data_IF_423869179205
#
_entry.id   IF_423869179205
#
_cell.length_a   1.000
_cell.length_b   1.000
_cell.length_c   1.000
_cell.angle_alpha   90.00
_cell.angle_beta   90.00
_cell.angle_gamma   90.00
#
_symmetry.space_group_name_H-M   'P 1'
#
loop_
_entity.id
_entity.type
_entity.pdbx_description
1 polymer ?
#
# COMPACT_ATOMS: atom_id res chain seq x y z
N UNK A 1 -37.68 -6.89 10.95
CA UNK A 1 -37.01 -5.46 11.17
C UNK A 1 -38.40 -4.62 10.69
N UNK A 2 -38.58 -4.77 9.17
CA UNK A 2 -39.31 -3.93 8.51
C UNK A 2 -40.42 -3.70 9.06
N UNK A 3 -41.56 -4.46 10.10
CA UNK A 3 -42.41 -4.37 10.61
C UNK A 3 -43.06 -2.96 11.83
N UNK A 4 -41.81 -2.98 12.74
CA UNK A 4 -41.53 -1.88 13.15
C UNK A 4 -41.65 -0.42 13.26
N UNK A 5 -41.21 -0.38 11.86
CA UNK A 5 -41.30 1.01 11.41
C UNK A 5 -42.80 1.65 10.57
N UNK A 6 -43.62 0.75 10.57
CA UNK A 6 -44.67 1.30 9.97
C UNK A 6 -45.48 1.89 10.80
N UNK A 7 -45.33 1.57 12.42
CA UNK A 7 -46.02 2.76 12.99
C UNK A 7 -45.75 4.06 13.37
N UNK A 8 -46.21 5.41 13.17
CA UNK A 8 -45.62 6.55 13.50
C UNK A 8 -45.26 7.12 14.66
N UNK A 9 -45.81 6.15 15.47
CA UNK A 9 -45.66 6.02 17.15
C UNK A 9 -43.87 5.86 17.59
N UNK A 10 -43.88 4.73 16.62
CA UNK A 10 -42.26 3.81 16.96
C UNK A 10 -41.30 4.97 16.06
N UNK A 11 -41.49 5.67 15.16
CA UNK A 11 -40.62 6.50 14.81
C UNK A 11 -40.15 7.43 15.16
N UNK A 12 -41.52 8.36 15.91
CA UNK A 12 -40.58 9.26 17.41
C UNK A 12 -39.71 8.95 18.18
N UNK A 13 -40.06 7.48 18.66
CA UNK A 13 -38.89 7.04 19.50
C UNK A 13 -37.71 6.85 19.51
N UNK A 14 -37.34 6.56 17.62
CA UNK A 14 -36.49 6.72 17.03
C UNK A 14 -35.01 8.13 17.03
N UNK A 15 -35.83 8.95 16.84
CA UNK A 15 -35.43 10.23 16.67
C UNK A 15 -35.00 10.75 18.15
N UNK A 16 -35.85 10.46 19.33
CA UNK A 16 -35.54 11.01 20.53
C UNK A 16 -34.64 9.60 21.29
N UNK A 17 -34.36 8.26 20.46
CA UNK A 17 -33.73 7.21 21.05
C UNK A 17 -32.05 7.90 21.10
N UNK A 18 -31.23 6.12 21.44
CA UNK A 18 -29.87 6.22 21.91
C UNK A 18 -29.26 6.63 20.00
N UNK A 19 -28.39 6.86 20.13
CA UNK A 19 -27.63 7.30 19.01
C UNK A 19 -27.26 6.12 18.43
N UNK A 20 -27.50 4.96 18.38
CA UNK A 20 -27.31 3.76 17.35
C UNK A 20 -29.13 3.72 16.94
N UNK A 21 -29.87 3.89 17.83
CA UNK A 21 -31.46 4.22 17.06
C UNK A 21 -31.57 5.05 16.34
N UNK A 22 -30.86 6.22 16.12
CA UNK A 22 -31.00 7.26 15.43
C UNK A 22 -30.08 6.95 13.89
N UNK A 23 -28.62 6.66 13.87
CA UNK A 23 -28.11 5.98 13.18
C UNK A 23 -28.72 4.74 12.06
N UNK A 24 -28.83 4.06 13.07
CA UNK A 24 -30.07 2.51 12.26
C UNK A 24 -31.06 3.38 11.39
N UNK A 25 -32.22 4.23 11.71
CA UNK A 25 -33.31 5.07 10.94
C UNK A 25 -32.52 5.53 9.81
N UNK A 26 -31.18 6.83 9.88
CA UNK A 26 -30.85 7.50 8.81
C UNK A 26 -30.77 6.06 7.78
N UNK A 27 -29.95 5.02 8.05
CA UNK A 27 -29.29 3.84 7.05
C UNK A 27 -30.61 3.30 6.63
N UNK A 28 -31.69 3.06 7.11
CA UNK A 28 -33.22 2.58 6.23
C UNK A 28 -34.06 3.60 5.57
N UNK A 29 -33.28 5.27 5.46
CA UNK A 29 -34.06 6.03 5.05
C UNK A 29 -35.09 7.05 5.90
N UNK A 30 -35.36 6.79 7.38
CA UNK A 30 -36.26 6.95 7.74
C UNK A 30 -35.83 8.36 8.39
N UNK A 31 -36.95 8.74 8.98
CA UNK A 31 -36.57 10.28 9.64
C UNK A 31 -35.77 11.59 9.19
N UNK A 32 -35.08 11.70 8.06
CA UNK A 32 -33.96 12.36 7.65
C UNK A 32 -34.63 13.68 7.68
N UNK A 33 -35.50 14.28 7.63
CA UNK A 33 -36.19 15.44 7.47
C UNK A 33 -35.71 15.75 9.26
N UNK A 34 -35.98 15.26 10.13
CA UNK A 34 -35.45 15.34 11.59
C UNK A 34 -34.50 15.40 12.03
N UNK A 35 -33.62 14.08 11.25
CA UNK A 35 -32.52 13.73 12.03
C UNK A 35 -31.20 14.42 11.23
N UNK A 36 -31.59 15.20 10.20
CA UNK A 36 -30.60 16.57 9.28
C UNK A 36 -29.71 17.46 10.09
N UNK A 37 -31.13 17.74 11.03
CA UNK A 37 -30.41 18.78 12.49
C UNK A 37 -30.16 18.16 13.89
N UNK A 38 -29.64 17.08 13.53
CA UNK A 38 -29.31 16.40 15.19
C UNK A 38 -27.97 16.87 15.31
N UNK A 39 -28.39 17.34 16.60
CA UNK A 39 -26.67 18.08 17.25
C UNK A 39 -25.52 16.93 17.37
N UNK A 40 -25.58 15.88 16.94
CA UNK A 40 -24.57 15.07 16.91
C UNK A 40 -23.91 14.83 15.04
N UNK A 41 -22.89 15.54 15.50
CA UNK A 41 -22.51 15.66 13.59
C UNK A 41 -22.32 14.15 12.91
N UNK A 42 -21.96 12.99 13.49
CA UNK A 42 -22.01 11.55 12.89
C UNK A 42 -23.29 11.55 12.40
N UNK A 43 -24.90 11.89 13.11
CA UNK A 43 -25.88 11.34 12.41
C UNK A 43 -26.00 12.01 11.23
N UNK A 44 -26.09 13.60 11.31
CA UNK A 44 -26.20 14.64 10.16
C UNK A 44 -25.03 13.88 8.82
N UNK A 45 -24.14 13.50 9.16
CA UNK A 45 -22.93 13.17 8.03
C UNK A 45 -23.57 11.28 7.81
N UNK A 46 -24.73 10.88 8.27
CA UNK A 46 -24.85 9.65 7.45
C UNK A 46 -26.30 10.14 6.66
N UNK A 47 -26.73 11.38 7.18
CA UNK A 47 -28.25 11.88 6.80
C UNK A 47 -27.69 12.45 5.21
N UNK A 48 -26.15 13.08 5.12
CA UNK A 48 -25.53 13.29 3.70
C UNK A 48 -25.13 12.36 3.17
N UNK A 49 -24.40 11.27 3.54
CA UNK A 49 -24.54 10.13 2.82
C UNK A 49 -25.61 9.05 2.49
N UNK A 50 -26.74 9.51 2.78
CA UNK A 50 -27.88 8.88 2.54
C UNK A 50 -28.12 10.22 0.76
N UNK A 51 -28.03 11.59 0.72
CA UNK A 51 -28.25 12.04 -0.11
C UNK A 51 -29.51 12.91 0.07
N UNK A 52 -29.54 13.17 1.18
CA UNK A 52 -30.76 13.67 1.60
C UNK A 52 -30.45 15.04 2.17
N UNK A 53 -31.03 16.18 1.95
CA UNK A 53 -30.89 17.96 2.75
C UNK A 53 -29.24 18.32 2.07
N UNK A 54 -28.91 17.78 0.96
CA UNK A 54 -27.08 18.29 0.82
C UNK A 54 -27.30 19.96 0.68
N UNK A 55 -28.18 20.32 0.40
CA UNK A 55 -27.87 21.94 0.06
C UNK A 55 -27.93 22.72 1.36
N UNK A 56 -28.61 21.88 2.39
CA UNK A 56 -28.05 22.45 3.50
C UNK A 56 -26.71 21.87 4.53
N UNK A 57 -26.41 20.45 4.03
CA UNK A 57 -25.15 20.03 4.86
C UNK A 57 -24.11 20.92 4.33
N UNK A 58 -24.27 21.06 3.33
CA UNK A 58 -22.67 21.50 2.51
C UNK A 58 -22.23 22.91 3.40
N UNK A 59 -22.87 23.77 4.20
CA UNK A 59 -22.21 24.37 5.00
C UNK A 59 -22.09 23.72 6.24
N UNK A 60 -22.57 22.58 7.00
CA UNK A 60 -21.94 22.28 8.20
C UNK A 60 -21.20 22.42 8.99
N UNK A 61 -20.82 22.73 10.44
CA UNK A 61 -19.81 23.31 10.82
C UNK A 61 -18.76 22.24 11.25
N UNK A 62 -19.33 21.44 10.85
CA UNK A 62 -18.49 19.39 10.97
C UNK A 62 -17.84 19.46 9.50
N UNK A 63 -16.46 18.95 9.26
CA UNK A 63 -15.67 18.62 7.87
C UNK A 63 -16.12 17.23 7.80
N UNK A 64 -16.37 16.61 8.55
CA UNK A 64 -17.14 15.39 7.89
C UNK A 64 -18.01 14.89 7.36
N UNK A 65 -19.05 16.07 7.93
CA UNK A 65 -20.09 16.12 7.37
C UNK A 65 -20.14 16.58 5.70
N UNK A 66 -19.35 17.56 5.88
CA UNK A 66 -19.24 18.35 4.68
C UNK A 66 -18.32 17.42 3.28
N UNK A 67 -17.07 16.45 3.65
CA UNK A 67 -16.67 15.75 3.16
C UNK A 67 -17.81 14.56 2.60
N UNK A 68 -18.52 14.07 3.44
CA UNK A 68 -19.97 13.17 2.60
C UNK A 68 -20.68 13.62 1.52
N UNK A 69 -20.78 15.39 1.97
CA UNK A 69 -21.49 16.11 1.09
C UNK A 69 -21.05 15.93 -0.10
N UNK A 70 -19.32 15.94 -0.29
CA UNK A 70 -18.48 16.13 -1.54
C UNK A 70 -18.11 14.78 -2.16
N UNK A 71 -18.27 13.75 -1.34
CA UNK A 71 -18.54 12.21 -1.98
C UNK A 71 -19.48 11.90 -2.17
N UNK A 72 -20.54 12.83 -2.25
CA UNK A 72 -22.00 12.88 -3.00
C UNK A 72 -22.16 13.52 -4.08
N UNK A 73 -20.85 14.23 -4.31
CA UNK A 73 -20.91 15.12 -5.97
C UNK A 73 -21.54 16.28 -5.44
N UNK A 74 -22.36 16.86 -4.38
CA UNK A 74 -22.68 18.16 -4.61
C UNK A 74 -22.06 18.86 -3.94
N UNK A 75 -22.04 20.57 -4.23
CA UNK A 75 -21.36 21.59 -3.70
C UNK A 75 -20.21 21.90 -4.05
N UNK A 76 -19.56 20.75 -4.94
CA UNK A 76 -17.72 20.98 -5.36
C UNK A 76 -17.62 22.15 -5.40
N UNK A 77 -18.03 23.09 -6.47
CA UNK A 77 -17.76 24.55 -6.52
C UNK A 77 -17.77 25.30 -5.23
N UNK A 78 -18.54 25.01 -4.16
CA UNK A 78 -17.77 25.54 -3.15
C UNK A 78 -17.24 25.11 -2.23
N UNK A 79 -16.72 23.81 -1.95
CA UNK A 79 -16.01 22.53 -1.36
C UNK A 79 -14.89 22.74 -1.53
N UNK A 80 -13.95 22.97 -2.74
CA UNK A 80 -12.98 23.29 -3.46
C UNK A 80 -12.07 23.97 -2.73
N UNK A 81 -12.47 24.94 -1.91
CA UNK A 81 -12.17 25.97 -0.89
C UNK A 81 -12.59 25.44 0.42
N UNK A 82 -13.07 24.50 0.73
CA UNK A 82 -13.00 24.49 2.01
C UNK A 82 -11.58 24.17 2.90
N UNK A 83 -11.71 24.80 4.05
CA UNK A 83 -10.73 25.54 5.07
C UNK A 83 -10.10 24.06 5.46
N UNK A 84 -10.55 22.66 5.33
CA UNK A 84 -10.06 21.38 6.16
C UNK A 84 -9.80 20.27 4.69
N UNK A 85 -8.38 19.91 4.76
CA UNK A 85 -8.10 18.81 3.61
C UNK A 85 -8.66 17.61 2.89
N UNK A 86 -9.55 17.50 4.00
CA UNK A 86 -10.27 16.24 3.97
C UNK A 86 -11.19 16.02 3.09
N UNK A 87 -11.65 17.55 3.05
CA UNK A 87 -13.23 18.20 2.24
C UNK A 87 -12.50 18.23 0.93
N UNK A 88 -11.41 18.95 0.60
CA UNK A 88 -10.90 19.34 -0.71
C UNK A 88 -9.97 17.71 -1.58
N UNK A 89 -9.69 16.73 -0.16
CA UNK A 89 -9.83 15.74 -0.80
C UNK A 89 -10.57 14.87 -1.39
N UNK A 90 -11.96 15.12 -0.35
CA UNK A 90 -13.22 14.33 -1.31
C UNK A 90 -13.60 15.36 -2.55
N UNK A 91 -13.22 16.46 -2.89
CA UNK A 91 -13.53 16.92 -4.00
C UNK A 91 -12.76 16.47 -5.22
N UNK A 92 -11.65 16.53 -4.85
CA UNK A 92 -10.66 16.14 -6.22
C UNK A 92 -11.08 14.40 -6.20
N UNK A 93 -11.56 13.56 -5.75
CA UNK A 93 -11.68 12.44 -5.57
C UNK A 93 -12.96 12.07 -6.50
N UNK A 94 -13.50 13.38 -6.53
CA UNK A 94 -14.50 13.25 -7.50
C UNK A 94 -14.14 14.32 -9.39
N UNK A 95 -13.32 14.24 -9.29
CA UNK A 95 -12.83 15.03 -10.62
C UNK A 95 -12.06 16.52 -10.30
N UNK A 96 -12.61 17.00 -9.93
CA UNK A 96 -13.66 18.05 -9.12
C UNK A 96 -12.38 19.15 -9.15
N UNK A 97 -11.95 20.32 -9.61
CA UNK A 97 -11.22 21.75 -9.22
C UNK A 97 -9.90 20.83 -9.09
N UNK A 98 -9.30 20.44 -10.45
CA UNK A 98 -8.14 19.60 -10.07
C UNK A 98 -6.99 20.59 -10.41
N UNK A 99 -7.23 21.30 -11.57
CA UNK A 99 -6.90 22.69 -12.09
C UNK A 99 -6.13 24.05 -10.61
N UNK A 100 -6.78 23.24 -9.79
CA UNK A 100 -6.54 24.19 -8.21
C UNK A 100 -6.35 23.57 -7.46
N UNK A 101 -6.63 22.42 -7.26
CA UNK A 101 -6.51 21.50 -5.86
C UNK A 101 -4.63 20.95 -6.43
N UNK A 102 -4.21 20.83 -7.61
CA UNK A 102 -2.66 20.57 -8.17
C UNK A 102 -1.65 21.75 -7.54
N UNK A 103 -2.57 22.76 -6.73
CA UNK A 103 -1.44 23.70 -6.39
C UNK A 103 -1.73 23.67 -4.48
N UNK A 104 -2.45 22.63 -4.09
CA UNK A 104 -3.16 22.44 -2.43
C UNK A 104 -1.99 22.52 -1.66
N UNK A 105 -1.85 23.54 -0.66
CA UNK A 105 -0.89 23.30 0.22
C UNK A 105 -0.70 21.82 1.18
N UNK A 106 -1.95 21.28 1.37
CA UNK A 106 -2.05 20.22 1.74
C UNK A 106 -0.94 18.72 0.87
N UNK A 107 -0.44 18.01 1.15
CA UNK A 107 0.33 16.87 0.36
C UNK A 107 -0.47 16.01 -0.19
N UNK A 108 -1.66 15.68 0.79
CA UNK A 108 -2.71 14.57 0.58
C UNK A 108 -3.70 14.95 -0.29
N UNK A 109 -4.01 16.25 -0.75
CA UNK A 109 -4.81 16.98 -1.41
C UNK A 109 -4.35 16.30 -3.26
N UNK A 110 -2.76 16.84 -2.85
CA UNK A 110 -1.88 16.63 -4.19
C UNK A 110 -1.90 15.38 -4.66
N UNK A 111 -1.57 14.74 -3.73
CA UNK A 111 -1.75 13.08 -3.77
C UNK A 111 -2.41 13.01 -4.41
N UNK A 112 -4.06 12.84 -3.85
CA UNK A 112 -5.41 12.81 -4.60
C UNK A 112 -5.05 12.81 -6.02
N UNK A 113 -4.76 14.30 -6.47
CA UNK A 113 -4.98 15.22 -7.76
C UNK A 113 -3.90 14.08 -8.74
N UNK A 114 -2.85 14.10 -8.24
CA UNK A 114 -2.15 13.12 -8.98
C UNK A 114 -2.35 11.45 -9.30
N UNK A 115 -2.99 10.98 -8.15
CA UNK A 115 -4.00 9.87 -8.01
C UNK A 115 -4.80 9.74 -9.32
N UNK A 116 -5.35 10.54 -9.91
CA UNK A 116 -6.41 11.00 -10.64
C UNK A 116 -5.72 11.57 -12.24
N UNK A 117 -4.48 11.60 -11.93
CA UNK A 117 -3.81 11.80 -13.50
C UNK A 117 -3.43 12.54 -13.78
N UNK A 118 -4.28 14.26 -13.31
CA UNK A 118 -3.88 15.05 -13.74
C UNK A 118 -2.49 15.88 -13.05
N UNK A 119 -2.04 17.11 -13.58
CA UNK A 119 -0.73 17.83 -13.29
C UNK A 119 0.65 17.23 -13.34
N UNK A 120 0.40 16.08 -13.60
CA UNK A 120 1.87 15.02 -13.22
C UNK A 120 3.05 15.32 -13.32
N UNK A 121 3.11 17.00 -14.87
CA UNK A 121 4.58 17.55 -14.89
C UNK A 121 4.76 18.32 -13.69
N UNK A 122 4.29 18.92 -13.30
CA UNK A 122 4.38 19.53 -11.99
C UNK A 122 4.47 19.04 -11.15
N UNK A 123 3.98 17.87 -10.82
CA UNK A 123 3.66 17.10 -9.29
C UNK A 123 5.16 16.39 -9.29
N UNK A 124 5.39 15.99 -10.87
CA UNK A 124 7.13 15.41 -10.59
C UNK A 124 7.87 16.28 -10.05
N UNK A 125 7.74 17.20 -9.73
CA UNK A 125 8.60 18.25 -8.91
C UNK A 125 8.36 18.86 -7.83
N UNK A 126 7.58 17.81 -7.18
CA UNK A 126 6.70 17.68 -5.63
C UNK A 126 7.73 17.50 -5.01
N UNK A 127 7.72 17.52 -3.49
CA UNK A 127 8.48 16.86 -2.21
C UNK A 127 8.73 15.11 -2.64
N UNK A 128 9.13 13.96 -2.25
CA UNK A 128 9.59 12.82 -2.56
C UNK A 128 8.32 12.27 -1.84
N UNK A 129 7.78 12.69 -1.03
CA UNK A 129 6.64 12.08 -0.62
C UNK A 129 5.31 11.91 -1.33
N UNK A 130 5.06 13.08 -2.21
CA UNK A 130 4.17 13.08 -3.11
C UNK A 130 4.35 11.95 -4.03
N UNK A 131 5.43 12.98 -4.81
CA UNK A 131 5.75 11.70 -5.86
C UNK A 131 5.98 10.32 -5.80
N UNK A 132 6.28 9.83 -4.29
CA UNK A 132 6.48 8.27 -4.08
C UNK A 132 4.90 7.97 -4.19
N UNK A 133 3.76 8.73 -3.30
CA UNK A 133 2.59 7.94 -3.21
C UNK A 133 2.00 8.08 -5.28
N UNK A 134 2.29 8.60 -6.13
CA UNK A 134 1.91 9.27 -7.72
C UNK A 134 2.39 8.19 -8.25
N UNK A 135 3.53 7.43 -7.86
CA UNK A 135 4.45 6.43 -8.37
C UNK A 135 3.59 5.10 -8.49
N UNK A 136 3.02 4.81 -7.08
CA UNK A 136 2.57 3.59 -6.50
C UNK A 136 1.29 3.48 -6.71
N UNK A 137 0.53 4.51 -7.41
CA UNK A 137 -0.89 4.38 -8.06
C UNK A 137 -0.84 4.34 -9.73
N UNK A 138 0.42 4.10 -9.80
CA UNK A 138 1.42 4.05 -11.17
C UNK A 138 1.08 4.84 -12.41
N UNK A 139 0.50 6.07 -11.75
CA UNK A 139 0.01 7.29 -12.49
C UNK A 139 1.98 7.89 -12.96
N UNK A 140 1.68 8.38 -14.23
CA UNK A 140 3.14 9.55 -14.30
C UNK A 140 4.57 8.65 -14.38
N UNK A 141 4.23 7.49 -14.77
CA UNK A 141 5.87 6.22 -14.37
C UNK A 141 7.10 6.90 -15.31
N UNK A 142 6.77 7.11 -16.45
CA UNK A 142 7.52 8.03 -17.73
C UNK A 142 8.30 9.29 -17.16
N UNK A 143 7.67 9.97 -15.99
CA UNK A 143 7.84 11.13 -15.54
C UNK A 143 9.06 10.96 -14.32
N UNK A 144 8.96 9.73 -13.63
CA UNK A 144 9.66 9.31 -12.49
C UNK A 144 10.39 8.25 -12.63
N UNK A 145 10.78 7.68 -13.68
CA UNK A 145 12.52 6.59 -14.20
C UNK A 145 13.84 7.31 -13.91
N UNK A 146 13.67 8.48 -13.78
CA UNK A 146 14.92 9.04 -13.69
C UNK A 146 14.80 9.97 -12.12
N UNK A 147 13.55 9.92 -11.32
CA UNK A 147 13.67 10.44 -10.37
C UNK A 147 14.69 10.61 -9.33
N UNK A 148 15.48 11.47 -8.50
CA UNK A 148 16.32 11.97 -7.78
C UNK A 148 16.58 10.79 -7.02
N UNK A 149 15.39 10.36 -6.30
CA UNK A 149 14.84 10.07 -5.10
C UNK A 149 15.21 8.20 -5.47
N UNK A 150 15.94 7.44 -5.10
CA UNK A 150 15.78 5.98 -5.76
C UNK A 150 14.61 5.25 -4.91
N UNK A 151 14.61 5.97 -3.78
CA UNK A 151 12.88 5.18 -3.85
C UNK A 151 11.60 5.09 -4.37
N UNK A 152 12.03 6.16 -5.21
CA UNK A 152 10.26 6.67 -6.33
C UNK A 152 10.97 6.13 -7.17
N UNK A 153 12.16 5.59 -8.26
CA UNK A 153 12.93 4.64 -9.03
C UNK A 153 12.69 3.43 -8.89
N UNK A 154 12.53 2.43 -7.31
CA UNK A 154 12.33 1.55 -7.22
C UNK A 154 10.58 1.30 -7.55
N UNK A 155 10.11 2.43 -7.00
CA UNK A 155 8.71 2.01 -7.06
C UNK A 155 8.20 1.89 -8.35
N UNK A 156 8.74 2.09 -9.45
CA UNK A 156 8.32 2.29 -11.02
C UNK A 156 9.08 1.25 -11.41
N UNK A 157 10.16 0.66 -11.10
CA UNK A 157 10.48 -0.99 -11.25
C UNK A 157 9.34 -1.99 -10.77
N UNK A 158 8.72 -1.92 -9.30
CA UNK A 158 7.76 -2.69 -8.87
C UNK A 158 6.46 -2.99 -9.44
N UNK A 159 6.52 -1.37 -10.61
CA UNK A 159 5.39 -1.09 -10.93
C UNK A 159 5.35 -1.76 -12.53
N UNK A 160 7.16 -2.29 -12.66
CA UNK A 160 7.13 -3.48 -13.81
C UNK A 160 7.15 -2.42 -15.14
N UNK A 161 7.68 -1.22 -15.10
CA UNK A 161 7.56 -0.09 -15.76
C UNK A 161 9.12 -0.12 -16.42
N UNK A 162 9.37 -0.05 -17.68
CA UNK A 162 10.93 0.40 -18.01
C UNK A 162 12.03 -0.67 -17.63
N UNK A 163 11.72 -1.68 -17.63
CA UNK A 163 13.27 -2.29 -16.58
C UNK A 163 14.25 -2.74 -17.26
N UNK A 164 14.11 -2.37 -18.56
CA UNK A 164 15.65 -2.13 -19.50
C UNK A 164 16.04 -0.69 -19.05
N UNK A 165 15.77 0.36 -18.75
CA UNK A 165 16.52 1.20 -17.96
C UNK A 165 16.76 0.87 -17.07
N UNK A 166 15.72 0.81 -15.76
CA UNK A 166 16.20 0.24 -14.40
C UNK A 166 17.33 -0.40 -14.18
N UNK A 167 17.49 -1.38 -14.58
CA UNK A 167 18.28 -2.84 -14.99
C UNK A 167 19.97 -2.18 -14.83
N UNK A 168 20.00 -1.18 -15.15
CA UNK A 168 21.62 -0.73 -14.93
C UNK A 168 21.59 0.57 -13.39
N UNK A 169 20.89 0.90 -13.08
CA UNK A 169 20.54 2.13 -12.00
C UNK A 169 21.41 2.01 -10.79
N UNK A 170 22.25 2.91 -10.82
CA UNK A 170 22.59 3.36 -9.18
C UNK A 170 22.65 2.90 -8.28
N UNK A 171 21.52 2.69 -7.79
CA UNK A 171 21.06 2.17 -6.41
C UNK A 171 20.87 0.42 -6.64
N UNK A 172 21.73 -0.34 -5.74
CA UNK A 172 21.35 -1.96 -5.38
C UNK A 172 19.79 -2.09 -5.26
N UNK A 173 18.91 -1.15 -4.50
CA UNK A 173 17.73 -1.51 -4.34
C UNK A 173 16.85 -1.12 -5.35
N UNK A 174 17.13 -0.50 -6.44
CA UNK A 174 16.26 -0.59 -7.65
C UNK A 174 16.78 -1.36 -8.46
N UNK A 175 17.75 -1.73 -8.28
CA UNK A 175 17.74 -3.19 -9.56
C UNK A 175 17.70 -4.47 -8.80
N UNK A 176 17.46 -4.37 -7.52
CA UNK A 176 16.88 -5.55 -6.39
C UNK A 176 15.54 -5.89 -6.79
N UNK A 177 14.66 -4.69 -7.27
CA UNK A 177 13.53 -5.12 -7.10
C UNK A 177 13.62 -5.16 -9.17
N UNK A 178 14.24 -4.53 -10.03
CA UNK A 178 14.25 -5.53 -10.96
C UNK A 178 14.36 -6.71 -10.97
N UNK A 179 15.27 -7.57 -10.79
CA UNK A 179 15.24 -8.87 -10.06
C UNK A 179 14.40 -9.47 -9.78
N UNK A 180 13.51 -9.10 -8.90
CA UNK A 180 12.35 -9.49 -8.28
C UNK A 180 11.04 -9.13 -9.01
N UNK A 181 11.18 -8.25 -10.25
CA UNK A 181 10.31 -8.89 -11.21
C UNK A 181 10.59 -9.83 -12.64
N UNK A 182 11.39 -10.55 -12.04
CA UNK A 182 11.96 -11.59 -13.02
C UNK A 182 13.00 -11.39 -13.80
N UNK A 183 13.25 -9.50 -14.06
CA UNK A 183 13.86 -9.30 -15.69
C UNK A 183 15.49 -9.47 -15.64
N UNK A 184 15.49 -10.23 -16.78
CA UNK A 184 16.88 -10.01 -17.56
C UNK A 184 17.47 -10.81 -15.88
N UNK A 185 17.21 -11.84 -15.73
CA UNK A 185 18.05 -12.89 -14.01
C UNK A 185 19.27 -12.93 -14.61
N UNK A 186 19.67 -13.38 -16.23
CA UNK A 186 20.53 -13.69 -16.55
C UNK A 186 22.00 -12.79 -16.39
N UNK A 187 21.84 -11.39 -16.66
CA UNK A 187 22.48 -10.48 -16.06
C UNK A 187 22.65 -10.05 -15.13
N UNK A 188 21.63 -10.10 -13.97
CA UNK A 188 21.44 -9.70 -12.39
C UNK A 188 22.23 -10.72 -11.88
N UNK A 189 22.54 -12.07 -12.07
CA UNK A 189 22.91 -13.22 -10.98
C UNK A 189 24.45 -12.82 -10.92
N UNK A 190 25.03 -11.90 -11.49
CA UNK A 190 26.56 -11.63 -11.80
C UNK A 190 26.49 -9.99 -10.92
N UNK A 191 25.47 -9.85 -10.49
CA UNK A 191 25.26 -8.45 -9.81
C UNK A 191 26.19 -7.85 -9.08
N UNK A 192 27.13 -7.14 -8.85
CA UNK A 192 28.13 -6.83 -7.70
C UNK A 192 27.68 -6.98 -6.41
N UNK A 193 26.35 -6.20 -6.55
CA UNK A 193 25.17 -6.30 -4.94
C UNK A 193 25.02 -7.43 -4.39
N UNK A 194 25.09 -8.11 -3.35
CA UNK A 194 24.38 -9.11 -2.05
C UNK A 194 23.37 -9.16 -2.73
N UNK A 195 22.74 -7.90 -2.33
CA UNK A 195 20.98 -7.72 -1.94
C UNK A 195 20.01 -8.10 -3.51
N UNK A 196 21.01 -7.94 -4.55
CA UNK A 196 20.23 -7.83 -6.00
C UNK A 196 20.79 -9.95 -6.27
N UNK A 197 21.74 -10.21 -5.84
CA UNK A 197 21.90 -11.34 -6.35
C UNK A 197 20.98 -12.53 -5.50
N UNK A 198 20.88 -12.08 -4.49
CA UNK A 198 19.49 -12.35 -3.53
C UNK A 198 18.52 -12.62 -3.73
N UNK A 199 17.87 -11.42 -4.09
CA UNK A 199 16.64 -10.93 -4.99
C UNK A 199 16.35 -12.13 -6.54
N UNK A 200 17.74 -12.14 -7.19
CA UNK A 200 17.65 -13.67 -8.17
C UNK A 200 17.88 -14.53 -7.42
N UNK A 201 18.22 -15.58 -6.54
CA UNK A 201 18.17 -16.65 -5.88
C UNK A 201 17.18 -16.90 -5.74
N UNK A 202 16.06 -15.28 -4.49
CA UNK A 202 14.72 -16.08 -4.70
C UNK A 202 13.32 -16.21 -5.58
N UNK A 203 13.94 -15.22 -6.59
CA UNK A 203 13.48 -16.06 -8.07
C UNK A 203 13.70 -17.28 -8.85
N UNK A 204 14.37 -18.19 -8.16
CA UNK A 204 15.00 -19.66 -8.15
C UNK A 204 16.05 -19.38 -10.05
N UNK A 205 16.49 -18.54 -9.96
CA UNK A 205 17.07 -18.33 -11.15
C UNK A 205 19.11 -18.44 -11.09
N UNK A 206 19.52 -18.88 -11.71
CA UNK A 206 21.39 -19.31 -11.48
C UNK A 206 21.18 -19.94 -10.06
N UNK A 207 20.81 -20.63 -9.69
CA UNK A 207 20.53 -21.43 -8.56
C UNK A 207 22.19 -22.56 -8.39
N UNK A 208 22.24 -22.75 -9.79
CA UNK A 208 23.85 -23.38 -10.13
C UNK A 208 25.09 -22.64 -10.09
N UNK A 209 24.90 -21.55 -10.38
CA UNK A 209 25.97 -20.17 -9.83
C UNK A 209 26.36 -19.77 -8.57
N UNK A 210 24.83 -19.45 -7.88
CA UNK A 210 24.89 -18.74 -6.93
C UNK A 210 25.00 -19.94 -5.82
N UNK A 211 24.66 -21.13 -5.70
CA UNK A 211 25.36 -21.88 -4.40
C UNK A 211 26.68 -21.76 -4.25
N UNK A 212 27.52 -21.47 -4.85
CA UNK A 212 28.96 -21.10 -4.73
C UNK A 212 29.46 -19.55 -4.40
N UNK A 213 28.37 -18.80 -4.35
CA UNK A 213 28.43 -17.40 -4.07
C UNK A 213 29.38 -17.07 -2.81
N UNK A 214 30.65 -15.78 -2.94
CA UNK A 214 31.12 -15.54 -1.85
C UNK A 214 30.41 -14.87 -0.57
N UNK A 215 29.42 -14.69 -0.74
CA UNK A 215 28.31 -14.01 0.36
C UNK A 215 27.75 -15.46 1.06
N UNK A 216 27.31 -15.81 2.25
CA UNK A 216 26.56 -16.55 2.62
C UNK A 216 25.13 -16.20 2.95
N UNK A 217 25.01 -14.87 2.61
CA UNK A 217 23.61 -14.58 2.15
C UNK A 217 22.90 -15.11 1.19
N UNK A 218 23.69 -15.00 0.14
CA UNK A 218 23.46 -15.32 -1.58
C UNK A 218 22.97 -17.13 -0.99
N UNK A 219 24.44 -17.73 -0.29
CA UNK A 219 23.91 -19.38 -0.43
C UNK A 219 23.29 -19.72 0.64
N UNK A 220 22.81 -18.62 1.42
CA UNK A 220 21.37 -18.72 2.29
C UNK A 220 20.02 -18.94 1.52
N UNK A 221 19.74 -17.84 0.47
CA UNK A 221 18.75 -17.24 0.04
C UNK A 221 18.60 -18.69 -1.16
N UNK A 222 19.83 -19.45 -1.67
CA UNK A 222 20.03 -20.88 -2.61
C UNK A 222 19.48 -21.87 -1.54
N UNK A 223 20.02 -22.28 0.13
CA UNK A 223 19.27 -23.41 0.26
C UNK A 223 18.26 -23.22 0.95
N UNK A 224 17.21 -21.65 0.92
CA UNK A 224 15.73 -21.47 1.32
C UNK A 224 15.49 -21.76 0.13
N UNK A 225 15.72 -21.62 -1.42
CA UNK A 225 15.06 -22.36 -2.55
C UNK A 225 15.02 -23.64 -2.59
N UNK A 226 15.33 -24.55 -1.65
CA UNK A 226 15.53 -26.36 -1.42
C UNK A 226 17.13 -26.69 -2.28
N UNK A 227 17.69 -25.67 -3.20
CA UNK A 227 19.01 -26.16 -4.01
C UNK A 227 19.90 -25.92 -3.46
N UNK A 228 21.07 -27.11 -4.14
CA UNK A 228 22.31 -27.66 -3.83
C UNK A 228 22.63 -27.79 -2.37
N UNK A 229 21.72 -28.24 -1.17
CA UNK A 229 21.74 -28.98 -0.27
C UNK A 229 22.84 -30.07 0.07
N UNK A 230 22.89 -30.40 -0.96
CA UNK A 230 24.03 -31.66 -0.57
C UNK A 230 25.65 -31.34 -0.29
N UNK A 231 25.70 -29.92 -1.21
CA UNK A 231 27.02 -28.89 -0.79
C UNK A 231 26.87 -28.32 0.29
N UNK A 232 26.13 -27.42 0.54
CA UNK A 232 25.06 -26.45 1.64
C UNK A 232 25.59 -26.79 2.81
N UNK A 233 24.93 -28.23 3.01
CA UNK A 233 25.14 -29.41 4.81
C UNK A 233 26.56 -28.74 4.98
N UNK A 234 27.67 -28.56 4.09
CA UNK A 234 28.87 -28.35 4.51
C UNK A 234 29.36 -26.78 4.83
N UNK A 235 28.26 -26.18 4.95
CA UNK A 235 28.88 -24.43 3.94
C UNK A 235 29.29 -24.04 5.65
N UNK A 236 30.22 -23.32 5.61
CA UNK A 236 31.30 -22.90 6.39
C UNK A 236 30.47 -21.27 7.38
N UNK A 237 29.24 -21.57 6.78
CA UNK A 237 28.63 -20.45 7.53
C UNK A 237 27.34 -21.20 8.11
N UNK A 238 27.00 -20.93 9.72
CA UNK A 238 25.93 -21.66 10.48
C UNK A 238 24.80 -21.45 9.78
N UNK A 239 24.32 -20.02 9.77
CA UNK A 239 22.58 -19.66 9.03
C UNK A 239 22.65 -20.62 7.98
N UNK A 240 23.91 -20.58 6.88
CA UNK A 240 23.00 -21.63 5.90
C UNK A 240 22.89 -23.01 5.96
N UNK A 241 24.27 -23.94 6.98
CA UNK A 241 23.70 -25.11 7.41
C UNK A 241 22.62 -25.03 8.41
N UNK A 242 21.97 -24.17 8.94
CA UNK A 242 20.28 -24.58 9.76
C UNK A 242 19.46 -24.15 8.33
N UNK A 243 19.51 -23.88 7.39
CA UNK A 243 18.42 -23.59 6.50
C UNK A 243 18.22 -24.99 5.75
N UNK A 244 19.42 -25.70 6.00
CA UNK A 244 19.66 -26.76 5.02
C UNK A 244 19.16 -28.15 6.47
N UNK A 245 18.75 -27.80 7.36
CA UNK A 245 18.91 -28.55 8.48
C UNK A 245 17.30 -28.19 8.30
N UNK A 246 16.39 -27.14 8.66
CA UNK A 246 15.17 -27.04 8.07
C UNK A 246 14.52 -27.39 7.27
N UNK A 247 15.22 -27.85 6.18
CA UNK A 247 14.76 -28.56 4.99
C UNK A 247 14.85 -29.91 5.19
N UNK A 248 15.01 -30.66 6.68
CA UNK A 248 15.17 -31.69 6.45
C UNK A 248 16.40 -32.78 6.00
N UNK A 249 17.72 -32.10 5.64
CA UNK A 249 18.45 -32.63 4.69
C UNK A 249 20.13 -33.03 5.27
N UNK A 250 20.26 -34.11 5.87
CA UNK A 250 21.96 -34.01 6.05
C UNK A 250 21.44 -34.15 7.09
N UNK A 251 19.99 -34.25 8.29
CA UNK A 251 20.15 -34.23 9.79
C UNK A 251 21.03 -35.11 10.37
N UNK A 252 21.22 -36.86 10.00
CA UNK A 252 22.15 -37.28 10.82
C UNK A 252 23.64 -36.78 10.93
N UNK A 253 24.13 -36.04 10.09
CA UNK A 253 25.55 -34.85 10.46
C UNK A 253 25.13 -33.78 11.41
N UNK A 254 23.89 -32.94 10.71
CA UNK A 254 23.63 -31.65 11.19
C UNK A 254 23.21 -31.50 13.03
N UNK A 255 22.92 -32.46 13.18
CA UNK A 255 22.07 -33.33 14.60
C UNK A 255 23.42 -33.32 15.56
N UNK A 256 24.81 -33.24 15.18
CA UNK A 256 26.40 -32.67 15.82
C UNK A 256 26.71 -31.80 15.82
N UNK A 257 26.25 -30.69 14.78
CA UNK A 257 27.12 -29.76 14.72
C UNK A 257 27.77 -28.73 15.57
N UNK A 258 28.66 -28.40 15.18
CA UNK A 258 29.64 -27.38 16.08
C UNK A 258 28.68 -26.31 16.81
N UNK A 259 27.64 -25.43 15.86
CA UNK A 259 26.85 -24.61 16.08
C UNK A 259 25.39 -25.10 16.73
N UNK A 260 24.93 -24.19 18.01
CA UNK A 260 24.08 -25.25 18.83
C UNK A 260 22.56 -25.04 17.96
N UNK A 261 22.57 -23.68 16.91
CA UNK A 261 21.39 -23.79 16.30
C UNK A 261 20.83 -24.31 14.93
N UNK A 262 21.95 -25.04 14.59
CA UNK A 262 21.90 -25.92 13.96
C UNK A 262 21.66 -27.06 14.45
N UNK A 263 22.09 -27.52 15.00
CA UNK A 263 21.53 -28.57 15.77
C UNK A 263 20.28 -28.79 16.65
N UNK A 264 19.64 -27.83 17.09
CA UNK A 264 18.03 -27.56 17.36
C UNK A 264 17.27 -27.38 16.24
N UNK A 265 17.53 -27.04 15.04
CA UNK A 265 17.21 -27.04 13.93
C UNK A 265 17.51 -28.20 13.46
N UNK A 266 18.02 -29.34 13.35
CA UNK A 266 18.05 -30.36 12.64
C UNK A 266 17.13 -31.43 13.28
N UNK A 267 17.00 -30.94 14.84
CA UNK A 267 16.45 -32.18 16.38
C UNK A 267 14.69 -31.56 15.47
N UNK A 268 14.75 -30.59 15.34
CA UNK A 268 13.07 -30.06 15.24
C UNK A 268 12.28 -30.33 13.69
N UNK A 269 13.54 -31.23 13.15
CA UNK A 269 13.24 -31.07 11.35
C UNK A 269 12.86 -33.03 11.90
N UNK A 270 13.64 -33.60 12.29
CA UNK A 270 13.26 -35.00 12.78
C UNK A 270 12.07 -35.30 13.89
N UNK A 271 10.88 -34.54 14.23
CA UNK A 271 9.77 -34.94 15.12
C UNK A 271 8.90 -34.29 13.65
#
# INVERSE_FOLDING_TARGET
MDKIFESGYALNRFVCGSYLAKVCAVKHGYCLDKLINDENWHVRMYVAEQGYGLDRLVDDESCFVREAVAKRGYGLNKLVNDKESIVRMAVAKQGYGLDKLVDDKDDFVRIVVGEQGYGLDKLANDNAFVRKAIARSGNGLDKFINDESWEVRKIVAEQNYKLDELINDKSNNVRAAVAKQGYRLDKLVHDKSVYVRVAVAEQRYGLDILVDDESYNVRKAVAEQGYGLNKLVNDKNEEVRTVVAEHGYGLEKLINDKNKDVREAAKAALK
#
